data_IF_048059990735
#
_entry.id   IF_048059990735
#
_cell.length_a   1.000
_cell.length_b   1.000
_cell.length_c   1.000
_cell.angle_alpha   90.00
_cell.angle_beta   90.00
_cell.angle_gamma   90.00
#
_symmetry.space_group_name_H-M   'P 1'
#
loop_
_entity.id
_entity.type
_entity.pdbx_description
1 polymer ?
#
# COMPACT_ATOMS: atom_id res chain seq x y z
N UNK A 1 -42.88 -37.00 7.75
CA UNK A 1 -41.71 -37.45 6.85
C UNK A 1 -42.12 -36.64 5.68
N UNK A 2 -42.43 -35.71 5.36
CA UNK A 2 -43.04 -35.23 3.91
C UNK A 2 -42.22 -33.72 3.86
N UNK A 3 -42.28 -33.18 5.23
CA UNK A 3 -41.03 -31.97 5.69
C UNK A 3 -39.83 -31.70 5.57
N UNK A 4 -39.29 -33.21 5.99
CA UNK A 4 -37.67 -33.29 5.68
C UNK A 4 -37.36 -33.16 4.36
N UNK A 5 -37.96 -33.86 3.55
CA UNK A 5 -37.47 -33.77 2.01
C UNK A 5 -37.55 -32.62 1.40
N UNK A 6 -38.45 -31.53 1.92
CA UNK A 6 -38.07 -30.09 0.99
C UNK A 6 -36.98 -29.21 1.18
N UNK A 7 -36.86 -29.71 2.84
CA UNK A 7 -35.37 -29.16 3.37
C UNK A 7 -34.11 -29.26 2.76
N UNK A 8 -34.02 -30.60 2.52
CA UNK A 8 -32.75 -31.04 2.00
C UNK A 8 -32.94 -31.10 0.02
N UNK A 9 -34.27 -30.72 -0.19
CA UNK A 9 -34.06 -30.68 -1.73
C UNK A 9 -33.95 -28.84 -1.88
N UNK A 10 -34.24 -27.85 -1.17
CA UNK A 10 -33.86 -26.40 -0.56
C UNK A 10 -32.78 -26.48 -0.73
N UNK A 11 -31.58 -27.17 0.39
CA UNK A 11 -30.33 -26.57 0.40
C UNK A 11 -29.69 -27.52 -0.56
N UNK A 12 -29.79 -28.48 -1.72
CA UNK A 12 -28.80 -29.44 -2.90
C UNK A 12 -29.17 -27.68 -3.60
N UNK A 13 -30.51 -27.10 -4.37
CA UNK A 13 -30.49 -26.21 -5.11
C UNK A 13 -29.66 -24.74 -4.96
N UNK A 14 -29.55 -24.66 -3.41
CA UNK A 14 -28.37 -24.15 -3.07
C UNK A 14 -27.40 -23.41 -3.26
N UNK A 15 -26.71 -25.31 -3.25
CA UNK A 15 -25.44 -25.55 -3.38
C UNK A 15 -24.72 -25.52 -4.88
N UNK A 16 -25.83 -25.83 -5.88
CA UNK A 16 -25.62 -25.59 -7.37
C UNK A 16 -25.46 -24.00 -8.08
N UNK A 17 -26.25 -23.45 -7.52
CA UNK A 17 -25.87 -21.87 -7.68
C UNK A 17 -24.52 -21.56 -7.44
N UNK A 18 -24.34 -21.93 -6.71
CA UNK A 18 -22.23 -21.23 -5.93
C UNK A 18 -21.73 -21.63 -7.23
N UNK A 19 -21.89 -22.56 -8.28
CA UNK A 19 -20.75 -23.23 -8.99
C UNK A 19 -20.45 -22.13 -10.06
N UNK A 20 -21.15 -21.22 -10.51
CA UNK A 20 -21.17 -20.52 -11.68
C UNK A 20 -20.70 -19.14 -11.29
N UNK A 21 -20.21 -18.08 -10.35
CA UNK A 21 -19.38 -17.76 -10.06
C UNK A 21 -17.89 -17.68 -10.54
N UNK A 22 -17.73 -17.56 -11.98
CA UNK A 22 -16.38 -17.19 -12.57
C UNK A 22 -15.69 -16.51 -11.03
N UNK A 23 -14.48 -16.44 -10.79
CA UNK A 23 -13.78 -15.53 -10.00
C UNK A 23 -13.76 -14.23 -10.96
N UNK A 24 -13.95 -13.47 -11.03
CA UNK A 24 -13.83 -11.98 -11.34
C UNK A 24 -12.28 -11.64 -11.04
N UNK A 25 -11.78 -12.06 -12.30
CA UNK A 25 -10.24 -12.67 -12.40
C UNK A 25 -9.51 -11.69 -10.92
N UNK A 26 -8.52 -12.11 -10.17
CA UNK A 26 -7.70 -11.75 -9.23
C UNK A 26 -7.46 -10.29 -9.84
N UNK A 27 -7.14 -9.33 -8.90
CA UNK A 27 -6.81 -7.97 -9.54
C UNK A 27 -5.84 -8.21 -10.13
N UNK A 28 -5.29 -7.71 -10.79
CA UNK A 28 -4.44 -8.05 -11.79
C UNK A 28 -3.23 -8.05 -11.16
N UNK A 29 -1.87 -9.15 -11.64
CA UNK A 29 -0.59 -8.89 -10.52
C UNK A 29 -0.48 -7.45 -10.97
N UNK A 30 -0.02 -6.61 -9.76
CA UNK A 30 1.07 -5.33 -10.03
C UNK A 30 2.64 -5.70 -10.60
N UNK A 31 2.26 -5.33 -11.96
CA UNK A 31 3.89 -5.18 -12.70
C UNK A 31 4.41 -4.44 -11.61
N UNK A 32 6.05 -4.44 -11.74
CA UNK A 32 7.03 -3.63 -11.91
C UNK A 32 6.97 -2.20 -12.71
N UNK A 33 6.77 -1.29 -11.32
CA UNK A 33 7.08 -0.06 -11.96
C UNK A 33 8.03 0.23 -13.23
N UNK A 34 7.99 0.83 -14.57
CA UNK A 34 9.07 1.33 -15.25
C UNK A 34 9.16 2.48 -15.20
N UNK A 35 10.53 3.07 -15.34
CA UNK A 35 11.03 4.64 -15.45
C UNK A 35 10.24 5.17 -16.17
N UNK A 36 10.01 6.74 -15.67
CA UNK A 36 8.94 7.38 -15.76
C UNK A 36 7.51 6.67 -16.30
N UNK A 37 6.80 5.69 -16.23
CA UNK A 37 5.49 5.53 -16.28
C UNK A 37 4.80 6.47 -15.07
N UNK A 38 3.67 6.92 -15.30
CA UNK A 38 2.66 7.41 -14.28
C UNK A 38 1.08 6.77 -14.58
N UNK A 39 0.53 6.45 -13.33
CA UNK A 39 -0.62 5.68 -13.46
C UNK A 39 -1.48 6.39 -14.40
N UNK A 40 -2.61 5.42 -14.47
CA UNK A 40 -3.97 6.32 -15.71
C UNK A 40 -5.04 6.83 -14.24
N UNK A 41 -5.11 7.99 -14.87
CA UNK A 41 -6.34 8.78 -13.82
C UNK A 41 -7.32 8.13 -13.20
N UNK A 42 -7.63 7.38 -13.90
CA UNK A 42 -9.06 6.60 -13.42
C UNK A 42 -8.72 5.23 -12.56
N UNK A 43 -7.40 5.10 -12.06
CA UNK A 43 -7.10 4.29 -11.51
C UNK A 43 -6.89 4.19 -9.94
N UNK A 44 -6.94 3.40 -8.78
CA UNK A 44 -6.39 3.48 -7.55
C UNK A 44 -5.23 3.99 -6.67
N UNK A 45 -4.10 3.89 -7.93
CA UNK A 45 -2.85 4.30 -7.53
C UNK A 45 -2.49 6.05 -8.28
N UNK A 46 -3.63 6.54 -9.44
CA UNK A 46 -3.61 8.16 -9.27
C UNK A 46 -3.96 8.58 -7.75
N UNK A 47 -5.31 7.70 -7.33
CA UNK A 47 -5.65 8.19 -6.03
C UNK A 47 -4.54 8.09 -5.10
N UNK A 48 -3.86 7.55 -4.91
CA UNK A 48 -2.75 7.61 -3.76
C UNK A 48 -2.03 8.63 -4.16
N UNK A 49 -1.17 8.68 -5.81
CA UNK A 49 -0.74 9.45 -5.94
C UNK A 49 -0.95 11.18 -5.83
N UNK A 50 -2.57 11.23 -6.03
CA UNK A 50 -2.42 12.46 -5.35
C UNK A 50 -2.92 13.03 -3.98
N UNK A 51 -2.80 11.91 -3.21
CA UNK A 51 -2.75 12.08 -1.44
C UNK A 51 -1.32 12.26 -1.40
N UNK A 52 -0.65 11.68 -1.71
CA UNK A 52 0.46 11.94 -1.60
C UNK A 52 1.21 13.07 -1.87
N UNK A 53 1.05 13.60 -3.26
CA UNK A 53 1.73 14.85 -3.79
C UNK A 53 0.92 16.18 -2.81
N UNK A 54 -0.10 15.81 -2.21
CA UNK A 54 -0.69 16.80 -1.19
C UNK A 54 0.28 16.62 0.08
N UNK A 55 0.58 15.70 0.49
CA UNK A 55 1.65 15.47 1.75
C UNK A 55 2.95 15.97 1.50
N UNK A 56 3.30 16.13 -0.15
CA UNK A 56 4.75 16.32 -0.87
C UNK A 56 4.84 17.97 -0.78
N UNK A 57 3.59 18.63 -0.52
CA UNK A 57 3.38 20.11 -0.94
C UNK A 57 3.17 20.54 0.38
N UNK A 58 2.82 19.78 1.51
CA UNK A 58 2.75 20.66 2.83
C UNK A 58 4.14 19.71 3.24
N UNK A 59 5.18 18.83 2.99
CA UNK A 59 6.08 19.09 3.29
C UNK A 59 7.38 20.06 3.40
N UNK A 60 7.19 19.92 1.75
CA UNK A 60 8.32 21.72 1.19
C UNK A 60 7.61 22.82 1.62
N UNK A 61 6.57 22.62 2.51
CA UNK A 61 6.85 24.74 3.03
C UNK A 61 6.54 24.00 4.45
N UNK A 62 6.39 23.09 4.73
CA UNK A 62 6.77 22.63 6.48
C UNK A 62 7.86 23.30 7.54
N UNK A 63 9.09 23.93 6.79
CA UNK A 63 10.23 24.24 7.79
C UNK A 63 10.47 23.16 8.15
N UNK A 64 10.58 21.86 8.25
CA UNK A 64 11.87 20.62 8.48
C UNK A 64 12.41 20.07 7.21
N UNK A 65 12.36 20.65 6.17
CA UNK A 65 13.23 19.73 5.22
C UNK A 65 15.05 20.82 5.37
N UNK A 66 15.91 19.89 5.38
CA UNK A 66 16.63 20.77 5.10
C UNK A 66 16.99 20.99 3.52
N UNK A 67 17.76 22.28 3.49
CA UNK A 67 17.88 22.90 2.33
C UNK A 67 19.60 22.93 2.32
N UNK A 68 20.41 22.70 2.67
CA UNK A 68 21.89 22.19 2.37
C UNK A 68 22.00 22.02 1.10
N UNK A 69 23.26 22.43 0.34
CA UNK A 69 22.79 21.60 -1.24
C UNK A 69 23.57 20.62 -1.54
N UNK A 70 25.19 20.63 -0.63
CA UNK A 70 25.92 19.21 -0.37
C UNK A 70 25.72 18.40 -0.39
N UNK A 71 25.20 18.48 0.77
CA UNK A 71 24.23 17.19 1.61
C UNK A 71 22.67 16.70 0.71
N UNK A 72 21.85 17.91 -0.03
CA UNK A 72 20.97 16.88 -0.51
C UNK A 72 21.37 16.42 -2.00
N UNK A 73 22.41 17.12 -2.84
CA UNK A 73 23.22 16.49 -4.11
C UNK A 73 24.31 15.14 -3.86
N UNK A 74 24.48 15.14 -2.58
CA UNK A 74 25.25 13.87 -2.15
C UNK A 74 24.47 12.57 -1.89
N UNK A 75 22.96 12.93 -0.89
CA UNK A 75 21.46 11.95 -1.07
C UNK A 75 21.23 11.65 -2.11
N UNK A 76 21.32 12.71 -3.17
CA UNK A 76 20.25 12.18 -4.49
C UNK A 76 21.07 11.53 -5.43
N UNK A 77 22.91 11.90 -5.72
CA UNK A 77 24.14 11.40 -6.11
C UNK A 77 24.05 9.62 -5.59
N UNK A 78 23.62 9.09 -4.13
CA UNK A 78 23.13 8.28 -3.41
C UNK A 78 22.47 6.97 -4.16
N UNK A 79 21.17 7.95 -4.13
CA UNK A 79 19.48 7.40 -4.60
C UNK A 79 19.82 7.14 -6.15
N UNK A 80 20.93 7.94 -6.90
CA UNK A 80 20.63 7.87 -8.62
C UNK A 80 21.61 6.29 -8.52
N UNK A 81 22.86 6.45 -7.90
CA UNK A 81 23.05 4.98 -8.26
C UNK A 81 22.51 4.01 -7.96
N UNK A 82 21.88 4.00 -6.76
CA UNK A 82 20.74 2.72 -6.44
C UNK A 82 19.82 2.64 -7.22
N UNK A 83 18.79 4.16 -7.90
CA UNK A 83 18.02 3.80 -8.65
C UNK A 83 17.83 3.05 -10.00
N UNK A 84 18.95 3.36 -10.60
CA UNK A 84 19.35 3.36 -12.09
C UNK A 84 18.66 4.49 -13.12
N UNK A 85 17.65 3.83 -13.70
CA UNK A 85 17.03 4.64 -14.85
C UNK A 85 15.54 4.84 -14.37
N UNK A 86 15.53 5.15 -12.44
CA UNK A 86 14.58 5.91 -11.89
C UNK A 86 14.67 6.86 -11.12
N UNK A 87 16.38 7.34 -11.36
CA UNK A 87 16.58 8.50 -10.62
C UNK A 87 15.83 9.36 -10.96
N UNK A 88 15.00 9.72 -12.11
CA UNK A 88 14.59 10.78 -12.70
C UNK A 88 12.96 11.29 -11.71
N UNK A 89 12.43 10.12 -11.58
CA UNK A 89 11.57 9.70 -11.08
C UNK A 89 11.64 10.12 -9.20
N UNK A 90 12.56 10.32 -8.66
CA UNK A 90 12.75 9.50 -6.95
C UNK A 90 13.47 11.17 -6.91
N UNK A 91 12.72 12.16 -5.80
CA UNK A 91 12.55 13.50 -5.47
C UNK A 91 12.59 13.39 -3.69
N UNK A 92 14.44 13.68 -3.48
CA UNK A 92 14.83 13.28 -1.96
C UNK A 92 14.69 14.47 -1.34
N UNK A 93 13.79 13.98 -0.47
CA UNK A 93 13.57 14.98 0.88
C UNK A 93 14.46 15.00 2.38
N UNK A 94 15.18 15.51 2.60
CA UNK A 94 16.09 15.48 3.90
C UNK A 94 14.86 16.02 5.00
N UNK A 95 14.66 15.42 5.96
CA UNK A 95 13.54 15.64 6.70
C UNK A 95 14.20 15.49 8.33
N UNK A 96 13.87 16.72 8.80
CA UNK A 96 14.91 17.35 10.56
C UNK A 96 13.84 16.50 11.03
N UNK A 97 14.21 15.10 11.43
CA UNK A 97 13.85 14.50 12.57
C UNK A 97 14.90 12.88 13.28
N UNK A 98 14.87 13.23 14.58
CA UNK A 98 16.20 12.49 15.58
C UNK A 98 15.59 10.82 14.72
N UNK A 99 14.36 10.52 14.59
CA UNK A 99 14.44 9.25 14.24
C UNK A 99 15.43 8.29 13.38
N UNK A 100 15.01 7.16 13.12
CA UNK A 100 15.94 6.48 12.60
C UNK A 100 15.41 5.79 11.36
N UNK A 101 14.88 6.33 10.54
CA UNK A 101 14.37 6.15 9.08
C UNK A 101 14.56 6.41 7.76
N UNK A 102 13.76 6.14 6.58
CA UNK A 102 13.70 6.26 5.54
C UNK A 102 12.06 6.08 4.82
N UNK A 103 11.47 6.77 4.18
CA UNK A 103 10.05 6.45 3.37
C UNK A 103 10.15 6.57 2.27
N UNK A 104 9.71 5.81 1.65
CA UNK A 104 9.34 5.80 0.25
C UNK A 104 7.72 6.15 -0.46
N UNK A 105 7.31 7.18 -1.09
CA UNK A 105 6.21 6.98 -1.14
C UNK A 105 5.70 6.57 -3.16
N UNK A 106 4.54 6.04 -3.40
CA UNK A 106 4.31 5.65 -4.74
C UNK A 106 4.16 6.88 -6.02
N UNK A 107 4.61 7.81 -5.26
CA UNK A 107 4.67 8.69 -6.58
C UNK A 107 6.17 9.66 -6.90
N UNK A 108 7.19 8.34 -6.14
CA UNK A 108 8.44 8.79 -5.96
C UNK A 108 8.93 9.68 -5.22
N UNK A 109 8.34 10.29 -4.20
CA UNK A 109 8.84 10.93 -3.21
C UNK A 109 9.72 10.24 -1.87
N UNK A 110 11.02 10.38 -2.04
CA UNK A 110 11.70 9.47 -0.72
C UNK A 110 11.99 10.63 0.20
N UNK A 111 11.59 10.48 1.60
CA UNK A 111 11.91 11.03 2.77
C UNK A 111 13.14 10.26 3.20
N UNK A 112 14.36 10.79 3.67
CA UNK A 112 15.48 10.56 4.56
C UNK A 112 15.25 11.48 5.37
N UNK A 113 15.58 10.82 6.95
CA UNK A 113 15.15 11.68 8.35
C UNK A 113 16.71 11.95 8.75
N UNK A 114 17.08 12.83 9.34
CA UNK A 114 18.29 13.11 9.88
C UNK A 114 18.35 11.95 10.86
N UNK A 115 18.19 11.13 11.25
CA UNK A 115 18.23 10.20 12.69
C UNK A 115 18.98 9.39 11.39
N UNK A 116 18.95 8.86 10.30
CA UNK A 116 19.29 8.06 9.64
C UNK A 116 20.71 8.46 9.51
N UNK A 117 21.00 9.73 9.06
CA UNK A 117 22.28 10.51 8.45
C UNK A 117 23.15 10.15 9.39
N UNK A 118 22.59 10.83 10.65
CA UNK A 118 23.71 10.45 11.81
C UNK A 118 24.57 9.37 12.10
N UNK A 119 23.67 8.43 12.03
CA UNK A 119 24.02 7.07 12.69
C UNK A 119 24.17 5.90 11.46
N UNK A 120 24.43 5.98 10.24
CA UNK A 120 25.08 5.88 9.52
C UNK A 120 26.51 5.81 9.39
N UNK A 121 27.19 4.87 9.76
CA UNK A 121 28.22 4.81 10.15
C UNK A 121 29.42 4.79 8.66
N UNK A 122 28.66 4.81 7.61
CA UNK A 122 29.20 4.67 6.08
C UNK A 122 28.44 4.96 5.00
N UNK A 123 28.41 4.67 3.73
CA UNK A 123 27.66 5.13 2.40
C UNK A 123 26.81 4.14 2.25
N UNK A 124 27.73 3.16 2.42
CA UNK A 124 27.25 1.49 2.64
C UNK A 124 25.88 0.79 3.24
N UNK A 125 25.90 0.98 4.69
CA UNK A 125 24.75 1.37 5.67
C UNK A 125 23.47 2.15 4.81
N UNK A 126 24.14 3.84 4.40
CA UNK A 126 22.44 4.15 3.86
C UNK A 126 22.58 3.93 2.74
N UNK A 127 23.15 3.31 1.79
CA UNK A 127 22.77 2.87 0.50
C UNK A 127 21.68 1.26 0.67
N UNK A 128 21.99 0.49 1.98
CA UNK A 128 21.62 -0.52 1.95
C UNK A 128 19.58 -0.17 2.19
N UNK A 129 19.27 1.11 3.45
CA UNK A 129 18.54 1.79 3.10
C UNK A 129 17.89 2.22 2.29
N UNK A 130 18.27 3.09 1.53
CA UNK A 130 17.70 3.59 0.50
C UNK A 130 17.59 2.54 -0.65
N UNK A 131 18.11 1.42 -1.10
CA UNK A 131 17.93 0.60 -1.48
C UNK A 131 17.00 -0.13 -1.42
N UNK A 132 16.50 -0.15 -0.05
CA UNK A 132 15.57 -1.08 0.24
C UNK A 132 13.84 -0.35 -0.20
N UNK A 133 14.01 0.92 0.25
CA UNK A 133 13.17 1.88 0.11
C UNK A 133 12.63 1.74 -1.22
N UNK A 134 13.22 2.23 -2.28
CA UNK A 134 13.64 1.83 -3.88
C UNK A 134 13.31 0.78 -4.41
N UNK A 135 13.41 -0.14 -3.68
CA UNK A 135 12.80 -1.32 -4.20
C UNK A 135 11.46 -1.25 -3.91
N UNK A 136 10.81 -0.76 -2.67
CA UNK A 136 9.94 -0.87 -2.36
C UNK A 136 8.60 -0.11 -3.52
N UNK A 137 8.98 0.98 -3.66
CA UNK A 137 8.56 1.81 -5.40
C UNK A 137 8.64 1.32 -6.52
N UNK A 138 9.53 0.54 -6.79
CA UNK A 138 9.83 -0.02 -7.72
C UNK A 138 8.66 -1.00 -8.29
N UNK A 139 8.72 -1.99 -6.61
CA UNK A 139 7.44 -3.17 -6.71
C UNK A 139 6.33 -2.87 -6.89
N UNK A 140 6.00 -1.51 -6.49
CA UNK A 140 4.81 -1.26 -6.31
C UNK A 140 4.06 -1.44 -4.58
N UNK A 141 4.99 -1.78 -3.93
CA UNK A 141 4.75 -2.74 -2.82
C UNK A 141 3.05 -1.62 -1.83
N UNK A 142 3.57 -0.14 -1.75
CA UNK A 142 2.63 0.71 -1.54
C UNK A 142 1.00 -0.03 -1.97
N UNK A 143 0.85 0.34 -3.42
CA UNK A 143 -0.44 -0.33 -4.17
C UNK A 143 -1.01 -1.49 -4.22
N UNK A 144 0.53 -2.04 -4.11
CA UNK A 144 -0.24 -3.89 -3.05
C UNK A 144 -0.71 -3.92 -2.02
N UNK A 145 -0.29 -3.12 -1.17
CA UNK A 145 -0.99 -3.37 0.01
C UNK A 145 -2.03 -2.23 0.24
N UNK A 146 -2.40 -1.55 -0.18
CA UNK A 146 -3.57 -0.26 -0.55
C UNK A 146 -4.54 -1.74 -1.42
N UNK A 147 -4.51 -2.05 -1.98
CA UNK A 147 -5.08 -3.25 -2.28
C UNK A 147 -5.76 -4.02 -1.95
N UNK A 148 -4.98 -4.79 -1.24
CA UNK A 148 -5.37 -6.47 0.23
C UNK A 148 -5.73 -5.04 1.12
N UNK A 149 -5.72 -4.34 1.89
CA UNK A 149 -6.43 -3.61 2.40
C UNK A 149 -8.09 -3.35 2.22
N UNK A 150 -7.87 -2.85 0.91
CA UNK A 150 -9.46 -2.65 0.48
C UNK A 150 -10.28 -3.77 -0.13
N UNK A 151 -9.68 -4.77 -0.25
CA UNK A 151 -10.03 -5.86 -0.79
C UNK A 151 -10.69 -6.90 0.61
N UNK A 152 -9.84 -6.90 1.94
CA UNK A 152 -10.19 -7.46 2.76
C UNK A 152 -11.33 -6.35 3.81
N UNK A 153 -11.21 -5.51 3.37
CA UNK A 153 -12.56 -4.47 3.88
C UNK A 153 -13.91 -4.75 3.42
N UNK A 154 -13.97 -4.89 1.89
CA UNK A 154 -14.60 -5.32 0.95
C UNK A 154 -15.16 -6.33 1.23
N UNK A 155 -14.58 -7.13 1.64
CA UNK A 155 -15.00 -8.85 1.59
C UNK A 155 -16.10 -8.61 3.16
N UNK A 156 -14.90 -7.75 3.81
CA UNK A 156 -15.95 -7.85 5.72
C UNK A 156 -16.99 -7.01 5.32
N UNK A 157 -17.28 -6.34 4.82
CA UNK A 157 -18.54 -5.15 4.40
C UNK A 157 -19.37 -6.49 4.16
N UNK A 158 -18.89 -7.48 3.10
CA UNK A 158 -19.91 -8.47 2.48
C UNK A 158 -20.37 -8.97 3.46
N UNK A 159 -19.46 -9.76 3.89
CA UNK A 159 -20.31 -10.74 5.32
C UNK A 159 -20.92 -10.01 6.37
N UNK A 160 -20.31 -8.77 6.64
CA UNK A 160 -21.77 -8.03 7.71
C UNK A 160 -22.92 -7.94 6.87
N UNK A 161 -22.79 -7.63 5.84
CA UNK A 161 -24.59 -7.36 4.99
C UNK A 161 -24.96 -8.61 4.55
N UNK A 162 -24.32 -9.64 4.63
CA UNK A 162 -24.89 -11.17 4.83
C UNK A 162 -25.34 -11.50 5.65
N UNK A 163 -24.74 -11.34 6.87
CA UNK A 163 -24.78 -11.50 8.06
C UNK A 163 -26.35 -11.25 9.44
N UNK A 164 -26.47 -9.87 8.73
CA UNK A 164 -27.36 -8.89 8.94
C UNK A 164 -28.41 -9.11 8.28
N UNK A 165 -28.51 -9.50 6.80
CA UNK A 165 -29.74 -10.02 6.00
C UNK A 165 -30.03 -10.98 7.01
N UNK A 166 -29.70 -12.38 7.20
CA UNK A 166 -29.67 -13.49 7.59
C UNK A 166 -30.57 -13.65 9.37
N UNK A 167 -30.83 -11.95 10.07
CA UNK A 167 -30.60 -12.25 10.82
C UNK A 167 -29.81 -12.45 12.14
N UNK A 168 -28.24 -12.88 11.60
CA UNK A 168 -27.75 -13.41 12.85
C UNK A 168 -26.50 -12.35 13.45
N UNK A 169 -27.19 -11.47 13.64
CA UNK A 169 -26.50 -9.54 14.08
C UNK A 169 -25.56 -10.06 14.91
N UNK A 170 -25.26 -11.12 15.57
CA UNK A 170 -24.23 -11.56 16.58
C UNK A 170 -22.81 -11.95 16.04
N UNK A 171 -22.63 -12.81 14.68
CA UNK A 171 -21.95 -13.33 13.98
C UNK A 171 -21.13 -11.68 13.25
N UNK A 172 -21.64 -11.00 12.54
CA UNK A 172 -20.94 -9.80 12.09
C UNK A 172 -19.94 -9.31 12.98
N UNK A 173 -20.72 -8.96 14.26
CA UNK A 173 -19.25 -8.15 15.18
C UNK A 173 -18.19 -8.82 15.36
N UNK A 174 -17.99 -10.32 15.34
CA UNK A 174 -17.01 -11.25 16.04
C UNK A 174 -15.73 -11.35 14.53
N UNK A 175 -16.87 -11.41 13.19
CA UNK A 175 -15.84 -10.96 11.87
C UNK A 175 -15.05 -9.71 11.56
N UNK A 176 -16.34 -8.61 12.11
CA UNK A 176 -15.78 -7.33 12.01
C UNK A 176 -14.53 -7.27 12.72
N UNK A 177 -14.03 -7.76 13.78
CA UNK A 177 -13.17 -7.78 15.08
C UNK A 177 -12.00 -8.67 14.25
N UNK A 178 -12.62 -9.82 14.05
CA UNK A 178 -11.52 -10.52 13.36
C UNK A 178 -10.46 -9.87 12.07
N UNK A 179 -11.23 -9.31 10.77
CA UNK A 179 -10.54 -8.53 10.18
C UNK A 179 -10.11 -7.22 10.90
N UNK A 180 -10.26 -6.46 11.63
CA UNK A 180 -9.77 -5.51 12.32
C UNK A 180 -8.50 -5.63 12.91
N UNK A 181 -8.45 -7.02 13.46
CA UNK A 181 -7.66 -7.32 13.59
C UNK A 181 -6.06 -7.91 13.12
N UNK A 182 -6.43 -8.17 11.81
CA UNK A 182 -5.88 -9.11 10.63
C UNK A 182 -5.36 -7.79 9.98
N UNK A 183 -5.38 -6.73 9.98
CA UNK A 183 -4.90 -4.90 8.72
C UNK A 183 -3.93 -4.25 10.44
N UNK A 184 -4.21 -4.74 11.77
CA UNK A 184 -3.37 -3.96 12.53
C UNK A 184 -2.08 -5.29 12.93
N UNK A 185 -2.11 -6.16 12.82
CA UNK A 185 -1.04 -7.04 13.05
C UNK A 185 0.05 -7.33 11.66
#
# INVERSE_FOLDING_TARGET
MRRAAGFVRLLLAFTLLVGCATPRGAPGAVTDLKPGERPALDSDEAGLWMAVTRVETSLKTSGHVVTDPALNTYVQGVVCRLAGPHCDDIRVYIVQTPHFNATMAPNGMLQVWTGLLLRADNEAQLAYVLGHEIGHYQRRHTLQAFRDVRAKANATLFFAALTAAAGVGYVGSLVQLAVLSSVFA
#
